data_IF_377505502839
#
_entry.id   IF_377505502839
#
_cell.length_a   1.000
_cell.length_b   1.000
_cell.length_c   1.000
_cell.angle_alpha   90.00
_cell.angle_beta   90.00
_cell.angle_gamma   90.00
#
_symmetry.space_group_name_H-M   'P 1'
#
loop_
_entity.id
_entity.type
_entity.pdbx_description
1 polymer ?
#
# COMPACT_ATOMS: atom_id res chain seq x y z
N UNK A 1 -1.51 -11.70 -61.95
CA UNK A 1 -2.88 -11.26 -62.54
C UNK A 1 -3.88 -10.25 -61.74
N UNK A 2 -3.89 -8.99 -61.89
CA UNK A 2 -5.06 -8.41 -61.81
C UNK A 2 -6.09 -8.54 -61.24
N UNK A 3 -6.51 -7.75 -60.69
CA UNK A 3 -7.32 -6.33 -60.87
C UNK A 3 -7.74 -6.08 -59.46
N UNK A 4 -8.31 -5.04 -58.61
CA UNK A 4 -8.44 -3.25 -59.09
C UNK A 4 -9.76 -3.45 -57.81
N UNK A 5 -9.68 -2.17 -57.13
CA UNK A 5 -10.27 -1.00 -57.05
C UNK A 5 -12.08 -0.80 -56.97
N UNK A 6 -12.16 -1.01 -56.06
CA UNK A 6 -13.26 0.44 -56.05
C UNK A 6 -13.61 1.26 -54.77
N UNK A 7 -13.47 2.66 -54.26
CA UNK A 7 -13.84 3.56 -53.47
C UNK A 7 -15.46 3.52 -53.46
N UNK A 8 -16.13 3.76 -52.63
CA UNK A 8 -17.34 4.73 -53.14
C UNK A 8 -17.72 5.41 -51.21
N UNK A 9 -17.33 6.82 -51.37
CA UNK A 9 -17.96 7.87 -49.62
C UNK A 9 -19.18 8.19 -50.15
N UNK A 10 -20.66 7.87 -49.03
CA UNK A 10 -21.38 9.35 -48.68
C UNK A 10 -21.59 9.10 -47.41
N UNK A 11 -21.17 10.19 -46.71
CA UNK A 11 -21.93 11.53 -46.56
C UNK A 11 -23.40 11.93 -46.04
N UNK A 12 -23.61 11.78 -45.01
CA UNK A 12 -25.00 12.44 -44.37
C UNK A 12 -26.14 12.13 -44.55
N UNK A 13 -26.62 12.24 -42.84
CA UNK A 13 -27.94 13.18 -42.78
C UNK A 13 -28.02 12.90 -41.15
N UNK A 14 -28.13 14.11 -40.15
CA UNK A 14 -28.50 15.15 -39.39
C UNK A 14 -29.81 14.62 -39.39
N UNK A 15 -30.14 14.41 -37.56
CA UNK A 15 -31.68 13.96 -37.22
C UNK A 15 -31.40 14.21 -35.98
N UNK A 16 -31.69 15.74 -35.61
CA UNK A 16 -32.22 16.17 -33.85
C UNK A 16 -33.71 15.96 -33.85
N UNK A 17 -33.59 14.93 -32.58
CA UNK A 17 -34.93 14.87 -32.11
C UNK A 17 -34.67 15.37 -30.64
N UNK A 18 -35.36 16.44 -30.29
CA UNK A 18 -35.37 16.99 -28.88
C UNK A 18 -36.79 16.17 -28.19
N UNK A 19 -36.21 15.70 -27.00
CA UNK A 19 -37.83 14.93 -26.28
C UNK A 19 -37.07 15.34 -24.58
N UNK A 20 -38.09 16.53 -24.96
CA UNK A 20 -38.26 16.67 -23.08
C UNK A 20 -39.02 15.79 -22.73
N UNK A 21 -38.28 15.49 -21.40
CA UNK A 21 -38.76 14.54 -20.42
C UNK A 21 -38.64 15.21 -18.92
N UNK A 22 -39.26 15.23 -18.15
CA UNK A 22 -39.91 16.55 -17.09
C UNK A 22 -38.34 15.63 -15.83
N UNK A 23 -38.37 17.00 -14.94
CA UNK A 23 -37.64 17.22 -13.83
C UNK A 23 -38.67 16.15 -12.61
N UNK A 24 -37.74 15.73 -11.80
CA UNK A 24 -37.95 15.92 -10.97
C UNK A 24 -36.61 16.31 -9.63
N UNK A 25 -36.88 16.98 -8.88
CA UNK A 25 -35.77 17.81 -8.17
C UNK A 25 -35.66 17.23 -6.80
N UNK A 26 -34.38 16.20 -7.19
CA UNK A 26 -33.66 16.20 -6.21
C UNK A 26 -32.59 17.27 -5.66
N UNK A 27 -32.72 18.09 -4.43
CA UNK A 27 -32.00 18.46 -3.82
C UNK A 27 -30.59 18.04 -3.83
N UNK A 28 -29.73 18.47 -4.69
CA UNK A 28 -28.20 18.25 -4.69
C UNK A 28 -27.52 19.42 -3.44
N UNK A 29 -27.21 19.04 -2.11
CA UNK A 29 -26.47 20.10 -1.63
C UNK A 29 -25.00 20.30 -2.57
N UNK A 30 -24.55 22.00 -2.32
CA UNK A 30 -23.67 22.43 -3.38
C UNK A 30 -22.21 21.59 -2.93
N UNK A 31 -21.45 20.84 -3.50
CA UNK A 31 -20.24 20.44 -4.14
C UNK A 31 -19.38 21.84 -3.49
N UNK A 32 -18.07 21.23 -2.38
CA UNK A 32 -17.06 22.41 -2.82
C UNK A 32 -16.45 22.38 -3.89
N UNK A 33 -16.17 23.24 -4.17
CA UNK A 33 -15.07 24.10 -5.39
C UNK A 33 -13.92 23.10 -5.25
N UNK A 34 -13.86 21.83 -5.81
CA UNK A 34 -12.09 21.60 -5.84
C UNK A 34 -11.02 22.21 -6.24
N UNK A 35 -10.85 22.57 -5.43
CA UNK A 35 -9.22 23.51 -6.07
C UNK A 35 -8.56 22.75 -6.63
N UNK A 36 -8.68 23.33 -8.21
CA UNK A 36 -7.50 22.95 -8.87
C UNK A 36 -6.17 22.49 -8.33
N UNK A 37 -5.65 21.47 -8.34
CA UNK A 37 -4.22 21.77 -7.65
C UNK A 37 -3.51 22.40 -8.99
N UNK A 38 -2.87 23.96 -8.36
CA UNK A 38 -1.89 24.41 -9.50
C UNK A 38 -0.42 23.76 -9.28
N UNK A 39 -0.36 22.96 -10.13
CA UNK A 39 1.72 22.86 -9.87
C UNK A 39 2.17 24.15 -9.83
N UNK A 40 1.83 24.75 -9.06
CA UNK A 40 3.08 26.10 -9.08
C UNK A 40 3.62 25.89 -8.06
N UNK A 41 5.36 25.42 -8.14
CA UNK A 41 6.26 25.17 -6.94
C UNK A 41 6.56 27.07 -6.58
N UNK A 42 6.20 27.09 -5.60
CA UNK A 42 6.23 28.13 -5.07
C UNK A 42 7.63 28.86 -5.10
N UNK A 43 8.18 29.67 -4.96
CA UNK A 43 9.37 30.03 -5.64
C UNK A 43 10.21 30.26 -4.81
N UNK A 44 10.13 30.16 -2.94
CA UNK A 44 11.14 29.80 -2.21
C UNK A 44 10.86 28.69 -1.30
N UNK A 45 10.23 27.44 -1.80
CA UNK A 45 9.87 26.78 -1.34
C UNK A 45 11.01 25.25 -1.55
N UNK A 46 11.58 24.59 -0.20
CA UNK A 46 12.02 23.56 -0.28
C UNK A 46 11.99 22.25 -0.84
N UNK A 47 12.23 21.40 -1.80
CA UNK A 47 12.24 20.10 -2.23
C UNK A 47 12.36 19.66 -1.61
N UNK A 48 11.45 18.42 -0.99
CA UNK A 48 12.25 17.03 0.32
C UNK A 48 11.36 15.80 -0.46
N UNK A 49 12.18 15.10 -0.71
CA UNK A 49 12.05 13.49 -1.50
C UNK A 49 11.71 12.49 -0.44
N UNK A 50 10.15 12.04 -0.10
CA UNK A 50 10.10 11.19 0.77
C UNK A 50 9.85 10.04 0.50
N UNK A 51 10.55 8.92 0.38
CA UNK A 51 10.27 7.38 0.29
C UNK A 51 9.82 6.99 1.27
N UNK A 52 8.17 6.18 0.62
CA UNK A 52 7.44 5.42 1.62
C UNK A 52 7.51 3.69 1.32
N UNK A 53 7.53 2.83 2.05
CA UNK A 53 7.73 1.06 2.14
C UNK A 53 6.20 0.91 1.10
N UNK A 54 5.25 1.15 1.67
CA UNK A 54 4.15 0.88 0.73
C UNK A 54 3.03 1.95 0.65
N UNK A 55 1.91 1.69 -0.34
CA UNK A 55 1.21 2.77 -0.35
C UNK A 55 -0.02 2.69 0.17
N UNK A 56 -0.34 2.79 1.70
CA UNK A 56 -1.30 2.24 2.20
C UNK A 56 -2.00 3.04 3.41
N UNK A 57 -3.76 2.93 3.24
CA UNK A 57 -4.39 3.82 4.09
C UNK A 57 -3.96 3.73 5.47
N UNK A 58 -2.95 2.92 5.87
CA UNK A 58 -2.32 2.75 7.18
C UNK A 58 -1.21 4.22 7.22
N UNK A 59 -1.24 4.60 6.80
CA UNK A 59 -0.37 5.81 6.48
C UNK A 59 -1.08 7.34 5.71
N UNK A 60 -2.61 7.40 6.41
CA UNK A 60 -3.53 8.15 6.19
C UNK A 60 -3.15 9.59 6.65
N UNK A 61 -2.67 9.78 8.01
CA UNK A 61 -2.59 10.87 8.48
C UNK A 61 -1.51 11.80 7.60
N UNK A 62 -0.50 10.84 7.10
CA UNK A 62 0.41 11.83 6.30
C UNK A 62 -0.28 12.16 4.43
N UNK A 63 -1.01 11.30 3.70
CA UNK A 63 -1.55 11.67 2.66
C UNK A 63 -2.75 12.75 2.85
N UNK A 64 -3.05 12.78 4.26
CA UNK A 64 -3.97 14.12 4.42
C UNK A 64 -3.51 15.21 4.29
N UNK A 65 -2.01 15.45 5.46
CA UNK A 65 -0.85 16.50 5.10
C UNK A 65 -0.75 16.70 3.82
N UNK A 66 -0.60 15.88 2.81
CA UNK A 66 0.11 16.29 1.70
C UNK A 66 -1.54 16.71 0.79
N UNK A 67 -2.52 16.42 0.48
CA UNK A 67 -3.90 16.40 0.01
C UNK A 67 -4.71 18.00 0.36
N UNK A 68 -4.23 18.17 1.75
CA UNK A 68 -5.09 19.35 2.80
C UNK A 68 -3.82 21.21 1.75
N UNK A 69 -2.75 20.03 1.71
CA UNK A 69 -1.14 21.46 1.77
C UNK A 69 -0.86 21.97 3.07
N UNK A 70 -0.83 20.50 4.05
CA UNK A 70 0.29 21.16 5.03
C UNK A 70 1.58 21.40 5.09
N UNK A 71 2.21 20.57 4.05
CA UNK A 71 3.55 20.82 3.40
C UNK A 71 3.66 21.88 2.39
N UNK A 72 3.25 22.54 1.89
CA UNK A 72 3.42 23.67 0.97
C UNK A 72 3.46 24.86 1.42
N UNK A 73 2.35 25.13 3.30
CA UNK A 73 1.78 25.98 3.81
C UNK A 73 3.09 26.00 4.67
N UNK A 74 4.01 25.32 4.84
CA UNK A 74 5.67 24.97 5.70
C UNK A 74 6.54 25.95 4.30
N UNK A 75 6.32 25.46 3.49
CA UNK A 75 7.28 25.75 1.92
C UNK A 75 8.13 24.45 2.02
N UNK A 76 7.37 23.52 2.13
CA UNK A 76 8.15 22.33 1.89
C UNK A 76 7.34 21.77 0.10
N UNK A 77 7.59 21.88 -0.51
CA UNK A 77 7.74 21.27 -1.90
C UNK A 77 7.92 19.43 -1.89
N UNK A 78 7.15 18.53 -1.03
CA UNK A 78 7.24 17.47 -0.96
C UNK A 78 6.78 16.56 -2.45
N UNK A 79 8.04 15.59 -2.48
CA UNK A 79 8.06 14.58 -3.86
C UNK A 79 7.79 12.90 -3.27
N UNK A 80 6.37 12.86 -2.95
CA UNK A 80 6.51 11.27 -2.14
C UNK A 80 6.66 9.71 -3.01
N UNK A 81 7.18 9.29 -3.43
CA UNK A 81 7.69 7.84 -3.76
C UNK A 81 7.77 6.55 -3.53
N UNK A 82 7.19 5.68 -3.61
CA UNK A 82 6.82 4.67 -2.98
C UNK A 82 7.73 3.37 -3.60
N UNK A 83 8.71 2.89 -2.46
CA UNK A 83 10.15 2.26 -2.56
C UNK A 83 9.55 0.49 -2.53
N UNK A 84 8.31 -0.22 -2.22
CA UNK A 84 8.04 -1.40 -1.85
C UNK A 84 8.98 -2.32 -0.86
N UNK A 85 9.60 -2.00 0.06
CA UNK A 85 10.17 -2.59 1.13
C UNK A 85 11.28 -1.56 1.46
N UNK A 86 11.14 -1.66 3.19
CA UNK A 86 11.98 -1.05 3.52
C UNK A 86 13.60 -0.97 3.36
N UNK A 87 14.14 -2.04 3.16
CA UNK A 87 15.32 -2.65 2.36
C UNK A 87 15.61 -1.09 1.27
N UNK A 88 14.70 -1.06 0.30
CA UNK A 88 14.12 0.24 -0.60
C UNK A 88 14.33 1.10 -0.02
N UNK A 89 13.44 1.58 0.41
CA UNK A 89 13.60 2.82 1.45
C UNK A 89 14.39 3.53 1.98
N UNK A 90 15.47 2.34 2.72
CA UNK A 90 16.67 2.77 3.47
C UNK A 90 17.89 3.01 2.26
N UNK A 91 17.51 2.06 1.05
CA UNK A 91 18.67 2.22 0.29
C UNK A 91 19.00 3.56 -0.45
N UNK A 92 17.47 4.02 -0.87
CA UNK A 92 17.36 5.97 -1.18
C UNK A 92 17.45 6.49 -0.43
N UNK A 93 17.72 6.48 0.78
CA UNK A 93 18.02 7.60 1.58
C UNK A 93 19.24 7.46 1.64
N UNK A 94 20.31 6.05 2.10
CA UNK A 94 21.73 6.12 2.04
C UNK A 94 22.23 6.29 0.64
N UNK A 95 22.03 6.49 -0.33
CA UNK A 95 22.03 6.76 -1.55
C UNK A 95 21.74 8.56 -1.82
N UNK A 96 21.42 8.80 -0.90
CA UNK A 96 20.58 10.44 -1.55
C UNK A 96 19.93 10.41 -2.71
N UNK A 97 18.66 9.47 -2.85
CA UNK A 97 17.96 10.04 -4.18
C UNK A 97 16.53 9.69 -2.98
N UNK A 98 16.36 9.95 -1.52
CA UNK A 98 15.41 10.40 -0.85
C UNK A 98 15.82 11.03 0.30
N UNK A 99 15.48 12.24 1.15
CA UNK A 99 15.65 12.79 1.87
C UNK A 99 15.01 12.14 3.31
N UNK A 100 13.75 11.57 3.15
CA UNK A 100 13.19 11.13 4.29
C UNK A 100 13.15 9.75 3.79
N UNK A 101 13.30 8.67 4.94
CA UNK A 101 12.46 7.35 4.88
C UNK A 101 11.71 7.44 5.86
N UNK A 102 10.23 6.46 4.93
CA UNK A 102 9.20 6.51 6.14
C UNK A 102 8.79 5.01 5.95
N UNK A 103 9.41 4.53 7.23
CA UNK A 103 9.78 3.04 6.91
C UNK A 103 9.51 2.60 8.81
N UNK A 104 9.83 1.19 8.81
CA UNK A 104 9.81 0.53 10.16
C UNK A 104 11.34 1.09 10.57
N UNK A 105 11.84 1.14 12.16
CA UNK A 105 12.80 1.52 12.70
C UNK A 105 13.62 0.53 12.72
N UNK A 106 13.25 -0.70 12.34
CA UNK A 106 14.51 -1.91 12.58
C UNK A 106 15.18 -1.58 10.97
N UNK A 107 14.86 -0.94 10.21
CA UNK A 107 15.82 -0.32 8.82
C UNK A 107 16.78 0.02 9.57
N UNK A 108 16.59 1.50 10.78
CA UNK A 108 17.84 1.58 11.20
C UNK A 108 19.20 1.57 11.94
N UNK A 109 18.41 0.17 12.20
CA UNK A 109 19.05 -0.43 13.48
C UNK A 109 19.72 -1.69 12.59
N UNK A 110 19.18 -1.89 11.27
CA UNK A 110 20.06 -2.95 10.55
C UNK A 110 21.24 -2.53 10.08
N UNK A 111 21.04 -1.60 9.47
CA UNK A 111 22.16 -0.48 8.72
C UNK A 111 23.22 -0.10 9.84
N UNK A 112 22.73 -0.06 11.25
CA UNK A 112 23.96 0.57 12.33
C UNK A 112 24.37 -0.34 12.63
N UNK A 113 23.95 -2.03 12.75
CA UNK A 113 24.63 -3.06 13.04
C UNK A 113 25.74 -3.47 11.91
N UNK A 114 25.29 -3.09 10.85
CA UNK A 114 26.28 -3.98 9.52
C UNK A 114 27.34 -2.92 9.36
N UNK A 115 27.76 -1.97 10.60
CA UNK A 115 28.46 -1.19 10.37
C UNK A 115 28.76 -0.20 9.88
N UNK A 116 27.37 0.14 9.20
CA UNK A 116 27.36 1.37 8.42
C UNK A 116 28.65 3.10 8.63
N UNK A 117 29.53 3.81 7.74
CA UNK A 117 30.19 4.60 8.54
C UNK A 117 28.92 6.04 8.30
N UNK A 118 27.60 5.72 7.77
CA UNK A 118 26.80 6.65 7.40
C UNK A 118 25.17 6.23 7.86
N UNK A 119 24.79 6.63 8.68
CA UNK A 119 23.45 5.96 9.03
C UNK A 119 22.27 6.97 9.49
N UNK A 120 21.07 6.67 9.34
CA UNK A 120 19.57 7.34 9.52
C UNK A 120 19.69 7.52 10.77
N UNK A 121 18.74 8.62 11.23
CA UNK A 121 18.31 8.66 12.48
C UNK A 121 16.63 9.12 12.22
N UNK A 122 15.91 8.45 13.27
CA UNK A 122 14.85 8.02 13.33
C UNK A 122 14.24 9.76 14.21
N UNK A 123 13.50 10.73 12.99
CA UNK A 123 13.15 12.01 13.40
C UNK A 123 11.40 12.11 14.08
N UNK A 124 10.90 10.83 13.95
CA UNK A 124 9.48 11.09 14.15
C UNK A 124 8.62 9.80 14.01
N UNK A 125 7.50 9.54 15.05
CA UNK A 125 6.71 8.16 14.76
C UNK A 125 5.59 8.47 14.52
N UNK A 126 4.99 7.81 13.37
CA UNK A 126 3.66 8.02 12.79
C UNK A 126 2.75 7.30 13.36
N UNK A 127 3.23 6.02 13.57
CA UNK A 127 1.78 4.67 13.93
C UNK A 127 2.79 4.23 15.28
N UNK A 128 2.06 3.61 16.08
CA UNK A 128 2.25 2.85 16.83
C UNK A 128 2.09 1.43 17.11
N UNK A 129 1.61 1.05 16.21
CA UNK A 129 1.02 -0.31 16.69
C UNK A 129 0.88 -1.10 14.96
N UNK A 130 1.20 -2.02 14.88
CA UNK A 130 1.61 -2.74 13.57
C UNK A 130 0.14 -2.62 12.77
N UNK A 131 0.36 -2.40 11.85
CA UNK A 131 -1.42 -2.05 10.65
C UNK A 131 -1.56 -3.59 10.14
N UNK A 132 -1.11 -4.48 10.58
CA UNK A 132 -1.67 -5.50 9.67
C UNK A 132 -2.60 -6.55 10.51
N UNK A 133 -3.02 -7.47 9.27
CA UNK A 133 -4.14 -8.53 9.02
C UNK A 133 -3.56 -9.97 9.35
N UNK A 134 -4.00 -10.99 9.84
CA UNK A 134 -3.68 -11.76 9.75
C UNK A 134 -5.11 -12.37 8.60
N UNK A 135 -5.13 -13.03 7.39
CA UNK A 135 -5.90 -13.06 6.62
C UNK A 135 -6.21 -15.33 6.49
N UNK A 136 -7.19 -15.63 6.39
CA UNK A 136 -6.98 -17.03 6.47
C UNK A 136 -7.80 -17.48 4.99
N UNK A 137 -7.62 -18.21 4.26
CA UNK A 137 -8.47 -18.81 2.93
C UNK A 137 -9.83 -19.22 3.38
N UNK A 138 -10.12 -19.73 4.43
CA UNK A 138 -11.27 -20.10 5.10
C UNK A 138 -12.01 -19.45 6.20
N UNK A 139 -13.17 -19.51 6.29
CA UNK A 139 -13.60 -19.01 7.73
C UNK A 139 -13.09 -19.71 8.72
N UNK A 140 -12.66 -19.17 10.09
CA UNK A 140 -12.59 -19.30 11.08
C UNK A 140 -12.52 -18.78 12.42
N UNK A 141 -14.08 -19.01 12.87
CA UNK A 141 -14.49 -18.09 13.56
C UNK A 141 -14.02 -18.16 15.01
N UNK A 142 -13.26 -19.48 15.52
CA UNK A 142 -12.77 -20.34 16.65
C UNK A 142 -11.32 -19.79 16.46
N UNK A 143 -10.55 -19.37 15.12
CA UNK A 143 -9.24 -18.97 15.24
C UNK A 143 -8.14 -18.83 16.37
N UNK A 144 -7.35 -20.31 16.41
CA UNK A 144 -6.26 -19.77 17.04
C UNK A 144 -4.49 -19.98 16.26
N UNK A 145 -3.90 -19.53 16.99
CA UNK A 145 -2.47 -19.22 16.55
C UNK A 145 -2.06 -20.82 15.67
N UNK A 146 -2.49 -21.62 16.60
CA UNK A 146 -2.15 -22.99 16.62
C UNK A 146 -2.49 -24.00 15.36
N UNK A 147 -3.61 -22.91 14.64
CA UNK A 147 -3.87 -23.57 13.17
C UNK A 147 -2.87 -23.23 12.28
N UNK A 148 -2.18 -22.40 12.52
CA UNK A 148 -1.01 -22.07 11.30
C UNK A 148 0.16 -23.32 11.25
N UNK A 149 0.12 -24.20 12.19
CA UNK A 149 0.58 -25.46 12.24
C UNK A 149 0.14 -26.33 10.44
N UNK A 150 2.10 -26.49 10.42
CA UNK A 150 1.66 -27.11 8.75
C UNK A 150 1.21 -26.47 7.71
N UNK A 151 1.02 -25.20 7.64
CA UNK A 151 0.40 -24.43 6.92
C UNK A 151 1.71 -23.03 6.60
N UNK A 152 0.80 -22.89 5.07
CA UNK A 152 1.94 -21.70 4.33
C UNK A 152 0.96 -20.83 4.79
N UNK A 153 2.20 -19.39 5.15
CA UNK A 153 1.55 -18.29 5.16
C UNK A 153 2.49 -17.33 3.84
N UNK A 154 2.24 -16.46 3.56
CA UNK A 154 2.57 -15.14 3.14
C UNK A 154 2.98 -14.12 4.02
N UNK A 155 4.14 -14.36 4.84
CA UNK A 155 4.41 -13.75 6.30
C UNK A 155 4.72 -12.05 6.03
N UNK A 156 4.98 -11.67 5.00
CA UNK A 156 5.36 -10.29 4.71
C UNK A 156 7.11 -10.02 4.32
N UNK A 157 7.45 -9.55 4.03
CA UNK A 157 9.12 -9.59 3.29
C UNK A 157 10.00 -9.48 4.36
N UNK A 158 10.77 -10.34 4.15
CA UNK A 158 12.20 -10.56 4.87
C UNK A 158 12.69 -9.41 5.91
N UNK A 159 12.88 -9.19 6.98
CA UNK A 159 13.36 -8.42 8.11
C UNK A 159 12.32 -7.14 7.80
N UNK A 160 11.52 -7.05 7.74
CA UNK A 160 10.29 -5.78 7.27
C UNK A 160 9.53 -6.18 8.74
N UNK A 161 8.99 -4.72 9.30
CA UNK A 161 8.14 -4.81 10.49
C UNK A 161 7.12 -6.24 10.42
N UNK A 162 5.77 -6.10 9.91
CA UNK A 162 4.97 -6.81 9.55
C UNK A 162 5.85 -8.21 9.77
N UNK A 163 6.61 -8.85 8.92
CA UNK A 163 7.24 -10.09 9.10
C UNK A 163 7.69 -10.64 10.54
N UNK A 164 8.52 -9.42 10.82
CA UNK A 164 8.78 -9.60 12.34
C UNK A 164 7.83 -9.67 13.49
N UNK A 165 6.70 -8.86 13.70
CA UNK A 165 5.81 -8.73 14.58
C UNK A 165 5.43 -10.17 14.32
N UNK A 166 4.72 -10.12 13.09
CA UNK A 166 3.93 -11.80 12.86
C UNK A 166 4.87 -12.84 13.27
N UNK A 167 6.29 -13.10 13.11
CA UNK A 167 7.26 -13.99 13.77
C UNK A 167 6.75 -13.83 15.64
N UNK A 168 7.44 -13.05 16.16
CA UNK A 168 7.41 -12.59 17.68
C UNK A 168 6.29 -12.86 18.31
N UNK A 169 5.04 -12.87 17.61
CA UNK A 169 3.86 -13.48 17.88
C UNK A 169 3.55 -14.81 17.94
N UNK A 170 4.23 -15.55 17.07
CA UNK A 170 4.25 -16.83 16.89
C UNK A 170 5.19 -17.46 17.55
N UNK A 171 6.27 -16.83 18.12
CA UNK A 171 7.24 -17.39 19.21
C UNK A 171 6.49 -17.02 20.46
N UNK A 172 5.83 -16.01 20.95
CA UNK A 172 4.82 -15.70 22.36
C UNK A 172 3.82 -17.15 22.63
N UNK A 173 3.61 -17.17 20.85
CA UNK A 173 2.51 -18.63 21.33
C UNK A 173 3.11 -20.05 21.04
N UNK A 174 4.25 -19.78 21.55
CA UNK A 174 4.95 -21.23 21.45
C UNK A 174 5.34 -21.86 20.20
N UNK A 175 4.72 -21.36 18.47
CA UNK A 175 5.06 -21.79 17.45
C UNK A 175 6.47 -21.85 17.24
N UNK A 176 7.48 -22.65 16.82
CA UNK A 176 8.63 -22.59 15.97
C UNK A 176 8.57 -22.45 14.80
N UNK A 177 9.01 -21.28 13.99
CA UNK A 177 8.48 -20.89 12.98
C UNK A 177 9.82 -21.50 11.85
N UNK A 178 10.40 -22.26 11.80
CA UNK A 178 10.94 -23.32 11.97
C UNK A 178 10.88 -24.43 11.27
N UNK A 179 9.85 -24.90 12.02
CA UNK A 179 9.14 -26.45 12.05
C UNK A 179 8.23 -26.61 11.96
N UNK A 180 7.35 -25.63 12.70
CA UNK A 180 5.98 -25.98 12.92
C UNK A 180 5.31 -25.77 11.30
N UNK A 181 5.42 -24.40 10.81
CA UNK A 181 4.99 -24.38 9.52
C UNK A 181 5.56 -23.50 8.49
N UNK A 182 5.50 -23.28 6.83
CA UNK A 182 6.22 -22.64 6.22
C UNK A 182 6.25 -21.01 6.32
N UNK A 183 7.12 -19.85 6.23
CA UNK A 183 6.92 -18.67 5.91
C UNK A 183 7.48 -18.18 4.75
N UNK A 184 6.37 -18.02 3.60
CA UNK A 184 7.22 -16.91 2.42
C UNK A 184 7.05 -16.00 2.66
N UNK A 185 8.23 -15.18 2.54
CA UNK A 185 9.09 -14.20 2.61
C UNK A 185 9.73 -13.22 1.67
N UNK A 186 9.49 -14.12 0.55
CA UNK A 186 9.65 -13.54 -0.74
C UNK A 186 9.23 -12.89 -2.21
N UNK A 187 7.87 -12.38 -1.51
CA UNK A 187 6.60 -11.51 -1.95
C UNK A 187 6.67 -10.28 -1.85
N UNK A 188 6.89 -9.42 -2.74
CA UNK A 188 6.98 -7.67 -2.58
C UNK A 188 5.47 -7.43 -1.96
N UNK A 189 5.45 -5.91 -1.20
CA UNK A 189 4.91 -5.56 -0.82
C UNK A 189 3.82 -5.01 -1.93
N UNK A 190 2.57 -5.21 -1.80
CA UNK A 190 1.58 -4.70 -3.20
C UNK A 190 1.10 -5.88 -4.12
N UNK A 191 2.06 -7.26 -3.75
CA UNK A 191 1.79 -8.49 -4.81
C UNK A 191 1.10 -9.63 -3.90
N UNK A 192 1.15 -9.50 -2.23
CA UNK A 192 0.89 -10.33 -1.23
C UNK A 192 -0.20 -11.16 -1.66
N UNK A 193 -1.72 -9.84 -2.11
CA UNK A 193 -2.72 -10.29 -2.12
C UNK A 193 -3.44 -11.02 -3.12
N UNK A 194 -2.49 -10.61 -4.10
CA UNK A 194 -2.94 -11.23 -5.09
C UNK A 194 -2.57 -12.67 -5.39
N UNK A 195 -0.82 -12.79 -4.90
CA UNK A 195 -0.61 -14.45 -4.46
C UNK A 195 -1.14 -15.17 -3.87
N UNK A 196 -1.74 -14.47 -2.64
CA UNK A 196 -3.07 -15.64 -2.18
C UNK A 196 -4.12 -15.58 -2.61
N UNK A 197 -4.80 -14.66 -3.40
CA UNK A 197 -5.98 -14.72 -4.18
C UNK A 197 -5.98 -15.92 -5.26
N UNK A 198 -4.88 -16.41 -5.75
CA UNK A 198 -3.96 -17.35 -6.67
C UNK A 198 -3.88 -18.68 -5.94
N UNK A 199 -4.22 -19.10 -4.45
CA UNK A 199 -3.73 -19.84 -3.87
C UNK A 199 -2.47 -20.34 -3.95
N UNK A 200 -1.66 -19.49 -3.21
CA UNK A 200 -0.25 -19.49 -3.09
C UNK A 200 0.49 -19.79 -1.59
N UNK A 201 -0.73 -19.73 -1.12
CA UNK A 201 -0.58 -19.83 0.53
C UNK A 201 -1.82 -20.00 1.11
N UNK A 202 -2.44 -20.44 2.72
CA UNK A 202 -3.33 -20.83 3.30
C UNK A 202 -3.59 -19.48 3.99
N UNK A 203 -2.53 -18.41 4.33
CA UNK A 203 -2.81 -17.40 4.94
C UNK A 203 -1.67 -16.46 4.60
N UNK A 204 -2.48 -15.01 4.74
CA UNK A 204 -1.55 -14.17 4.52
C UNK A 204 -1.51 -12.74 5.30
N UNK A 205 -0.50 -12.24 5.37
CA UNK A 205 -0.40 -10.82 6.27
C UNK A 205 -0.47 -9.92 5.75
N UNK A 206 -1.60 -9.16 5.84
CA UNK A 206 -1.91 -8.28 4.77
C UNK A 206 -2.07 -6.73 5.60
N UNK A 207 -1.78 -5.36 4.89
CA UNK A 207 -2.09 -4.11 5.10
C UNK A 207 -3.68 -4.13 4.63
N UNK A 208 -4.15 -2.98 5.27
CA UNK A 208 -5.38 -2.87 4.65
C UNK A 208 -4.88 -1.28 3.66
N UNK A 209 -5.90 -1.43 2.71
CA UNK A 209 -7.36 -1.79 1.84
C UNK A 209 -7.21 -3.42 1.75
N UNK A 210 -6.14 -4.03 1.27
CA UNK A 210 -5.68 -5.78 1.15
C UNK A 210 -6.55 -6.32 1.54
N UNK A 211 -6.65 -6.37 2.87
CA UNK A 211 -7.30 -7.17 4.24
C UNK A 211 -8.91 -7.39 3.68
N UNK A 212 -9.74 -6.19 3.64
CA UNK A 212 -10.69 -5.72 3.33
C UNK A 212 -10.74 -6.12 2.13
N UNK A 213 -9.87 -6.14 0.97
CA UNK A 213 -10.11 -6.40 -0.44
C UNK A 213 -10.62 -7.97 -0.55
N UNK A 214 -9.78 -8.36 0.06
CA UNK A 214 -9.99 -9.89 -0.07
C UNK A 214 -11.13 -10.61 0.46
N UNK A 215 -11.49 -9.85 1.81
CA UNK A 215 -12.86 -10.08 2.18
C UNK A 215 -14.14 -9.75 1.24
N UNK A 216 -14.00 -9.06 0.93
CA UNK A 216 -15.16 -8.11 -0.20
C UNK A 216 -15.15 -9.11 -1.25
N UNK A 217 -13.70 -9.69 -1.95
CA UNK A 217 -13.94 -10.51 -3.14
C UNK A 217 -14.23 -11.76 -2.56
N UNK A 218 -14.41 -12.48 -1.45
CA UNK A 218 -14.87 -13.24 -1.30
C UNK A 218 -13.65 -14.64 -1.37
N UNK A 219 -12.29 -13.71 -1.07
CA UNK A 219 -11.15 -14.73 -1.51
C UNK A 219 -10.16 -14.76 0.16
N UNK A 220 -10.90 -14.04 0.93
CA UNK A 220 -10.46 -14.25 2.63
C UNK A 220 -11.07 -14.35 3.59
N UNK A 221 -10.89 -14.05 4.75
CA UNK A 221 -11.03 -13.64 6.03
C UNK A 221 -10.47 -13.37 6.89
N UNK A 222 -10.47 -11.79 7.79
CA UNK A 222 -9.49 -11.37 8.47
C UNK A 222 -9.56 -12.59 9.60
N UNK A 223 -9.09 -12.60 10.14
CA UNK A 223 -9.08 -14.21 11.57
C UNK A 223 -7.98 -13.03 12.45
N UNK A 224 -7.10 -12.37 12.74
CA UNK A 224 -6.76 -11.98 14.19
C UNK A 224 -5.87 -10.46 13.37
N UNK A 225 -6.12 -9.61 14.44
CA UNK A 225 -4.91 -8.37 14.45
C UNK A 225 -3.46 -8.20 14.77
N UNK A 226 -2.63 -8.12 14.16
CA UNK A 226 -1.22 -8.09 14.15
C UNK A 226 -1.01 -7.02 15.19
N UNK A 227 -1.42 -6.06 15.33
CA UNK A 227 -0.93 -4.78 16.34
C UNK A 227 -2.32 -4.79 17.45
#
# INVERSE_FOLDING_TARGET
MKKRFLTLALVTAISVTSLLACSSKEESKPAKPQKEKSTEILPDSTKVVLNEVAHSIFYAPMYVAIEEGYFEDEGINLELVTGFGADKSMTAVLSGEADIGFMGSEASIYTYNEGANDYVVNIAQLTQRAGNFLVAREEMPDFSWTDLKGKTVLGGRKGGMPEMVFEYILKQKGIDIEKDLTINQNIDFGSTAAAFSEGQADFTVEFEPGATTLEKGGKGYVVASLG
#
